data_IF_791990137192
#
_entry.id   IF_791990137192
#
_cell.length_a   1.000
_cell.length_b   1.000
_cell.length_c   1.000
_cell.angle_alpha   90.00
_cell.angle_beta   90.00
_cell.angle_gamma   90.00
#
_symmetry.space_group_name_H-M   'P 1'
#
loop_
_entity.id
_entity.type
_entity.pdbx_description
1 polymer ?
#
# COMPACT_ATOMS: atom_id res chain seq x y z
N UNK A 1 -37.88 -2.27 21.34
CA UNK A 1 -37.35 -2.76 20.11
C UNK A 1 -36.77 -4.48 20.90
N UNK A 2 -36.83 -5.61 19.67
CA UNK A 2 -37.08 -6.75 20.41
C UNK A 2 -35.05 -7.24 20.68
N UNK A 3 -35.37 -7.80 21.36
CA UNK A 3 -33.79 -8.54 22.04
C UNK A 3 -33.54 -9.03 20.43
N UNK A 4 -34.14 -9.95 19.78
CA UNK A 4 -33.36 -10.45 18.40
C UNK A 4 -32.82 -9.23 17.49
N UNK A 5 -33.50 -8.24 17.07
CA UNK A 5 -33.46 -7.39 16.30
C UNK A 5 -32.05 -6.05 16.96
N UNK A 6 -31.44 -6.28 17.97
CA UNK A 6 -30.22 -6.13 19.05
C UNK A 6 -29.41 -6.78 18.11
N UNK A 7 -29.55 -8.14 18.53
CA UNK A 7 -28.48 -9.40 18.61
C UNK A 7 -28.11 -9.23 16.58
N UNK A 8 -28.90 -9.49 15.79
CA UNK A 8 -28.67 -9.22 14.37
C UNK A 8 -27.92 -8.22 14.14
N UNK A 9 -28.24 -6.91 14.91
CA UNK A 9 -27.36 -5.55 14.31
C UNK A 9 -25.92 -6.08 14.95
N UNK A 10 -25.85 -6.60 15.96
CA UNK A 10 -24.16 -6.37 16.27
C UNK A 10 -23.53 -7.50 15.78
N UNK A 11 -24.28 -8.73 15.26
CA UNK A 11 -23.95 -9.15 14.41
C UNK A 11 -23.38 -9.07 12.95
N UNK A 12 -23.86 -8.24 12.41
CA UNK A 12 -23.99 -7.22 11.11
C UNK A 12 -22.40 -6.20 11.51
N UNK A 13 -22.81 -5.53 12.29
CA UNK A 13 -21.50 -4.41 12.93
C UNK A 13 -20.04 -5.21 12.94
N UNK A 14 -20.18 -6.19 13.95
CA UNK A 14 -18.74 -6.96 13.73
C UNK A 14 -18.59 -8.07 12.66
N UNK A 15 -19.43 -8.63 11.64
CA UNK A 15 -19.35 -8.51 10.52
C UNK A 15 -18.27 -7.55 9.63
N UNK A 16 -19.29 -6.35 9.26
CA UNK A 16 -18.85 -5.40 9.02
C UNK A 16 -17.23 -5.00 9.33
N UNK A 17 -17.34 -4.80 10.84
CA UNK A 17 -15.51 -4.45 11.11
C UNK A 17 -14.60 -5.81 11.01
N UNK A 18 -15.05 -6.66 10.76
CA UNK A 18 -13.89 -7.99 10.20
C UNK A 18 -13.29 -7.98 8.94
N UNK A 19 -14.50 -7.60 7.90
CA UNK A 19 -14.22 -7.44 6.85
C UNK A 19 -13.41 -6.04 6.43
N UNK A 20 -13.57 -4.99 7.43
CA UNK A 20 -12.60 -3.72 6.72
C UNK A 20 -11.56 -3.75 7.63
N UNK A 21 -11.12 -4.55 8.56
CA UNK A 21 -9.46 -4.87 9.53
C UNK A 21 -9.27 -5.68 8.17
N UNK A 22 -9.96 -6.78 7.52
CA UNK A 22 -9.38 -7.95 6.75
C UNK A 22 -9.08 -7.06 5.42
N UNK A 23 -9.20 -6.05 4.85
CA UNK A 23 -9.20 -5.35 3.71
C UNK A 23 -7.80 -4.05 3.76
N UNK A 24 -7.94 -3.64 5.03
CA UNK A 24 -6.56 -2.73 5.18
C UNK A 24 -5.80 -3.74 5.96
N UNK A 25 -5.89 -4.82 6.16
CA UNK A 25 -4.41 -5.52 6.48
C UNK A 25 -3.98 -6.04 5.17
N UNK A 26 -4.90 -6.56 4.21
CA UNK A 26 -4.36 -6.70 2.95
C UNK A 26 -3.65 -5.49 2.14
N UNK A 27 -3.93 -4.38 2.22
CA UNK A 27 -4.05 -3.35 1.63
C UNK A 27 -2.42 -3.15 2.31
N UNK A 28 -2.52 -3.42 3.59
CA UNK A 28 -0.85 -3.05 3.90
C UNK A 28 0.45 -3.93 3.68
N UNK A 29 -0.60 -5.19 3.49
CA UNK A 29 0.89 -5.74 3.12
C UNK A 29 1.30 -5.72 1.55
N UNK A 30 0.65 -5.62 0.53
CA UNK A 30 0.49 -4.75 -0.98
C UNK A 30 1.38 -3.74 -0.59
N UNK A 31 1.19 -2.75 0.14
CA UNK A 31 2.05 -1.46 0.49
C UNK A 31 3.55 -1.94 0.93
N UNK A 32 3.72 -2.44 1.88
CA UNK A 32 5.23 -3.39 2.40
C UNK A 32 5.88 -4.11 1.23
N UNK A 33 5.14 -4.98 0.57
CA UNK A 33 5.71 -5.56 -1.04
C UNK A 33 6.14 -4.60 -1.45
N UNK A 34 5.33 -4.03 -1.94
CA UNK A 34 5.74 -2.47 -3.01
C UNK A 34 7.06 -1.83 -2.14
N UNK A 35 7.01 -1.97 -1.34
CA UNK A 35 8.41 -1.35 -0.71
C UNK A 35 9.62 -2.11 -0.56
N UNK A 36 9.23 -3.44 -0.89
CA UNK A 36 10.65 -4.24 -1.03
C UNK A 36 10.70 -4.08 -2.06
N UNK A 37 10.37 -4.14 -3.48
CA UNK A 37 10.65 -4.11 -5.02
C UNK A 37 11.09 -2.79 -5.28
N UNK A 38 10.29 -1.97 -4.27
CA UNK A 38 11.36 -0.32 -4.99
C UNK A 38 12.71 -0.04 -4.00
N UNK A 39 12.46 -0.72 -2.98
CA UNK A 39 14.20 -1.17 -2.04
C UNK A 39 15.28 -1.63 -3.69
N UNK A 40 14.48 -3.17 -3.70
CA UNK A 40 15.60 -3.67 -4.96
C UNK A 40 15.58 -2.96 -5.65
N UNK A 41 15.00 -2.41 -6.29
CA UNK A 41 15.12 -1.58 -8.05
C UNK A 41 15.57 -0.24 -7.76
N UNK A 42 16.13 0.20 -5.82
CA UNK A 42 16.67 1.15 -5.64
C UNK A 42 18.26 1.19 -5.85
N UNK A 43 18.44 -0.25 -5.12
CA UNK A 43 20.02 -0.72 -5.11
C UNK A 43 20.51 -1.49 -6.38
N UNK A 44 19.46 -1.47 -7.50
CA UNK A 44 19.94 -1.82 -8.76
C UNK A 44 19.95 -0.42 -9.41
N UNK A 45 19.72 0.73 -8.94
CA UNK A 45 20.30 1.90 -9.90
C UNK A 45 21.20 2.55 -8.85
N UNK A 46 21.71 1.82 -7.62
CA UNK A 46 22.74 2.83 -6.84
C UNK A 46 21.83 3.53 -6.62
N UNK A 47 20.68 4.59 -6.03
CA UNK A 47 19.85 5.25 -5.60
C UNK A 47 20.19 4.78 -3.94
N UNK A 48 20.99 6.16 -3.19
CA UNK A 48 20.44 6.21 -1.60
C UNK A 48 19.09 5.94 -0.77
N UNK A 49 18.77 5.28 -0.25
CA UNK A 49 17.63 5.33 0.06
C UNK A 49 17.35 4.82 1.53
N UNK A 50 16.55 5.20 2.15
CA UNK A 50 16.38 5.04 3.69
C UNK A 50 16.36 3.49 3.82
N UNK A 51 16.95 2.51 4.59
CA UNK A 51 16.62 1.20 4.68
C UNK A 51 15.20 0.96 5.48
N UNK A 52 13.79 0.50 4.44
CA UNK A 52 12.71 0.07 5.26
C UNK A 52 12.01 -0.93 5.72
N UNK A 53 13.21 -2.09 6.21
CA UNK A 53 13.11 -2.89 6.70
C UNK A 53 12.00 -2.87 8.21
N UNK A 54 12.47 -1.66 8.91
CA UNK A 54 11.90 -1.49 10.34
C UNK A 54 11.29 -0.44 10.16
N UNK A 55 11.34 0.55 9.83
CA UNK A 55 10.48 2.05 9.79
C UNK A 55 9.35 1.97 8.76
N UNK A 56 9.41 1.76 7.92
CA UNK A 56 8.89 1.45 6.63
C UNK A 56 7.42 1.11 7.41
N UNK A 57 7.61 -0.55 7.75
CA UNK A 57 6.33 -1.54 8.09
C UNK A 57 5.55 -0.71 9.15
N UNK A 58 6.45 -0.38 10.08
CA UNK A 58 5.58 0.48 11.29
C UNK A 58 5.23 1.76 11.20
N UNK A 59 5.47 2.51 10.21
CA UNK A 59 4.56 3.71 9.97
C UNK A 59 3.70 3.58 9.14
N UNK A 60 2.51 4.83 9.15
CA UNK A 60 1.47 4.62 8.68
C UNK A 60 1.31 4.91 7.26
N UNK A 61 -0.41 3.57 6.47
CA UNK A 61 -0.14 3.70 5.28
C UNK A 61 0.10 5.01 4.41
N UNK A 62 -0.46 5.81 4.91
CA UNK A 62 -0.29 7.39 3.91
C UNK A 62 1.12 7.81 4.10
N UNK A 63 2.19 7.78 5.37
CA UNK A 63 3.73 7.73 5.24
C UNK A 63 4.08 6.66 4.29
N UNK A 64 3.92 5.71 4.49
CA UNK A 64 4.39 4.35 3.10
C UNK A 64 4.24 4.69 2.05
N UNK A 65 2.80 5.00 1.56
CA UNK A 65 2.51 5.63 0.59
C UNK A 65 3.38 6.42 -0.24
N UNK A 66 3.48 8.16 0.67
CA UNK A 66 4.69 8.99 0.40
C UNK A 66 6.13 8.74 0.30
N UNK A 67 6.47 7.76 0.84
CA UNK A 67 7.65 7.74 0.75
C UNK A 67 8.06 6.46 -0.45
N UNK A 68 7.20 5.57 -1.19
CA UNK A 68 7.04 4.89 -2.53
C UNK A 68 7.31 5.73 -3.74
N UNK A 69 5.75 6.97 -3.44
CA UNK A 69 5.78 7.95 -4.56
C UNK A 69 7.25 8.98 -4.49
N UNK A 70 7.91 8.91 -3.57
CA UNK A 70 9.10 9.99 -3.40
C UNK A 70 9.89 9.35 -4.30
N UNK A 71 10.12 7.63 -3.72
CA UNK A 71 11.22 7.17 -4.71
C UNK A 71 11.22 6.99 -5.79
N UNK A 72 9.85 6.53 -6.51
CA UNK A 72 9.37 6.26 -7.59
C UNK A 72 9.51 7.41 -8.74
N UNK A 73 8.90 8.80 -7.80
CA UNK A 73 9.76 10.08 -8.60
C UNK A 73 10.74 10.07 -8.93
N UNK A 74 12.25 10.02 -7.82
CA UNK A 74 13.45 9.75 -7.67
C UNK A 74 14.20 8.92 -9.11
N UNK A 75 13.51 7.89 -9.35
CA UNK A 75 13.95 6.29 -10.16
C UNK A 75 13.69 7.22 -11.49
N UNK A 76 11.82 7.98 -11.68
CA UNK A 76 11.71 8.65 -13.17
C UNK A 76 10.88 10.19 -12.84
N UNK A 77 11.67 11.13 -12.82
CA UNK A 77 11.23 13.04 -12.91
C UNK A 77 10.18 12.98 -13.60
N UNK A 78 9.95 11.82 -14.42
CA UNK A 78 8.43 12.04 -15.38
C UNK A 78 7.45 11.52 -14.47
N UNK A 79 7.58 11.26 -13.72
CA UNK A 79 6.19 10.62 -12.68
C UNK A 79 5.74 11.47 -11.47
N UNK A 80 4.86 12.27 -12.60
CA UNK A 80 3.87 13.12 -12.09
C UNK A 80 2.96 13.24 -10.80
N UNK A 81 2.68 11.66 -10.56
CA UNK A 81 1.60 11.51 -9.34
C UNK A 81 1.91 11.96 -7.91
N UNK A 82 3.56 12.36 -7.51
CA UNK A 82 3.95 12.71 -6.34
C UNK A 82 3.12 14.18 -5.52
N UNK A 83 2.50 13.60 -4.91
CA UNK A 83 1.91 14.98 -4.02
C UNK A 83 0.27 15.51 -4.61
N UNK A 84 -0.33 14.28 -5.33
CA UNK A 84 -1.81 14.45 -5.89
C UNK A 84 -2.49 14.23 -4.87
N UNK A 85 -3.55 14.87 -5.30
CA UNK A 85 -5.14 14.13 -4.29
C UNK A 85 -5.86 12.92 -4.83
N UNK A 86 -5.21 11.87 -4.26
CA UNK A 86 -5.46 10.43 -5.07
C UNK A 86 -6.04 9.51 -3.26
N UNK A 87 -7.13 8.88 -3.90
CA UNK A 87 -7.27 7.82 -2.70
C UNK A 87 -6.17 7.01 -1.96
N UNK A 88 -6.72 6.02 -1.13
CA UNK A 88 -5.02 5.37 -1.13
C UNK A 88 -5.04 3.68 -1.47
N UNK A 89 -6.30 3.62 -2.45
CA UNK A 89 -6.18 2.44 -3.78
C UNK A 89 -5.60 3.13 -4.84
N UNK A 90 -6.16 4.54 -5.03
CA UNK A 90 -5.20 4.96 -6.54
C UNK A 90 -3.97 4.96 -6.19
N UNK A 91 -3.38 5.32 -4.66
CA UNK A 91 -2.14 5.47 -4.67
C UNK A 91 -1.28 4.55 -5.44
N UNK A 92 -1.73 3.30 -4.85
CA UNK A 92 -1.70 1.53 -4.53
C UNK A 92 -0.98 1.35 -6.00
N UNK A 93 -2.33 1.55 -6.85
CA UNK A 93 -2.36 0.85 -8.32
C UNK A 93 -1.69 1.85 -8.89
N UNK A 94 -0.98 2.90 -9.05
CA UNK A 94 -0.54 3.54 -9.57
C UNK A 94 1.48 3.31 -8.98
N UNK A 95 1.34 2.96 -7.71
CA UNK A 95 2.84 2.28 -7.31
C UNK A 95 3.22 1.16 -7.96
N UNK A 96 2.09 -0.09 -8.25
CA UNK A 96 1.98 -1.67 -8.99
C UNK A 96 1.97 -1.03 -10.20
N UNK A 97 1.12 -0.23 -11.15
CA UNK A 97 1.29 -0.39 -12.63
C UNK A 97 2.95 0.43 -13.00
N UNK A 98 3.45 1.16 -12.02
CA UNK A 98 4.69 1.62 -12.26
C UNK A 98 6.03 0.65 -12.23
N UNK A 99 5.66 0.07 -10.82
CA UNK A 99 6.64 -1.30 -10.71
C UNK A 99 6.53 -2.24 -11.47
N UNK A 100 5.97 -2.53 -12.03
CA UNK A 100 4.88 -3.68 -13.28
C UNK A 100 5.84 -2.93 -14.63
N UNK A 101 6.77 -1.91 -14.77
CA UNK A 101 7.04 -1.10 -16.11
C UNK A 101 8.35 -1.79 -15.93
N UNK A 102 9.05 -1.59 -14.28
CA UNK A 102 10.01 -2.43 -14.02
C UNK A 102 10.37 -3.73 -13.91
N UNK A 103 8.99 -4.64 -14.47
CA UNK A 103 8.71 -6.06 -14.60
C UNK A 103 8.13 -6.54 -13.32
N UNK A 104 8.52 -6.27 -11.99
CA UNK A 104 7.10 -6.54 -10.85
C UNK A 104 5.87 -7.04 -10.78
N UNK A 105 5.38 -7.38 -12.02
CA UNK A 105 4.13 -7.59 -12.44
C UNK A 105 3.62 -8.63 -11.91
N UNK A 106 4.61 -9.72 -11.63
CA UNK A 106 3.77 -11.24 -11.08
C UNK A 106 3.69 -11.13 -9.55
N UNK A 107 4.20 -10.33 -9.12
CA UNK A 107 5.07 -10.57 -7.42
C UNK A 107 3.71 -9.23 -6.79
N UNK A 108 3.42 -8.42 -7.23
CA UNK A 108 2.51 -7.59 -6.56
C UNK A 108 0.78 -8.18 -6.77
N UNK A 109 0.76 -8.74 -7.41
CA UNK A 109 -0.83 -9.85 -7.51
C UNK A 109 -1.15 -11.11 -6.67
N UNK A 110 -0.10 -11.05 -5.30
CA UNK A 110 -0.37 -12.35 -4.84
C UNK A 110 -2.15 -11.85 -4.17
N UNK A 111 -3.16 -11.84 -4.41
CA UNK A 111 -4.25 -12.22 -4.00
C UNK A 111 -4.03 -13.08 -2.04
#
# INVERSE_FOLDING_TARGET
MSALLVIVFLALLTSLMVLHVHNELNLSKRIIRAGYFMQSLLDQNGIKHLDLEKKFEKSTLSTQLRVLEYYLHSLNSSHKDFGTKKTITQRILNIENALAEYGYQSELSVI
#
